data_IF_249053602773
#
_entry.id   IF_249053602773
#
_cell.length_a   1.000
_cell.length_b   1.000
_cell.length_c   1.000
_cell.angle_alpha   90.00
_cell.angle_beta   90.00
_cell.angle_gamma   90.00
#
_symmetry.space_group_name_H-M   'P 1'
#
loop_
_entity.id
_entity.type
_entity.pdbx_description
1 polymer ?
#
# COMPACT_ATOMS: atom_id res chain seq x y z
N UNK A 1 20.61 2.87 85.56
CA UNK A 1 20.35 1.88 84.51
C UNK A 1 19.42 2.41 83.48
N UNK A 2 19.35 1.99 82.52
CA UNK A 2 18.29 1.77 81.24
C UNK A 2 18.80 2.27 80.49
N UNK A 3 19.27 2.23 79.83
CA UNK A 3 19.45 1.83 78.34
C UNK A 3 18.31 2.61 77.36
N UNK A 4 17.79 3.55 76.44
CA UNK A 4 17.47 3.54 75.19
C UNK A 4 17.78 4.18 73.45
N UNK A 5 17.72 3.44 72.76
CA UNK A 5 18.84 3.54 71.68
C UNK A 5 18.26 4.25 70.52
N UNK A 6 19.96 4.02 69.70
CA UNK A 6 20.23 4.45 68.36
C UNK A 6 18.83 4.59 67.27
N UNK A 7 18.61 5.48 66.35
CA UNK A 7 17.51 4.84 65.89
C UNK A 7 18.30 5.48 64.00
N UNK A 8 18.18 4.69 63.21
CA UNK A 8 18.97 5.03 62.03
C UNK A 8 18.07 5.66 61.15
N UNK A 9 19.14 6.84 60.06
CA UNK A 9 18.33 6.98 59.31
C UNK A 9 18.61 5.50 57.81
N UNK A 10 17.51 6.07 57.36
CA UNK A 10 17.19 5.06 56.47
C UNK A 10 16.98 6.26 55.02
N UNK A 11 17.99 6.17 54.65
CA UNK A 11 18.39 6.62 53.14
C UNK A 11 17.17 6.09 52.08
N UNK A 12 16.22 6.39 51.88
CA UNK A 12 15.19 6.42 50.49
C UNK A 12 16.34 6.78 48.75
N UNK A 13 16.63 5.73 48.72
CA UNK A 13 17.47 5.32 47.05
C UNK A 13 15.96 5.25 45.88
N UNK A 14 15.54 6.36 45.61
CA UNK A 14 14.48 6.80 44.78
C UNK A 14 15.43 5.90 43.25
N UNK A 15 15.21 4.67 43.02
CA UNK A 15 14.99 4.25 41.75
C UNK A 15 14.55 4.96 40.49
N UNK A 16 15.25 6.06 39.86
CA UNK A 16 14.25 6.64 39.32
C UNK A 16 14.21 5.88 37.47
N UNK A 17 13.21 4.34 37.33
CA UNK A 17 13.66 3.89 36.53
C UNK A 17 12.81 4.82 35.57
N UNK A 18 13.75 5.51 34.61
CA UNK A 18 13.90 6.24 33.24
C UNK A 18 12.90 5.37 32.35
N UNK A 19 11.55 5.99 32.37
CA UNK A 19 10.48 5.45 31.13
C UNK A 19 11.75 6.10 30.03
N UNK A 20 12.34 5.71 29.22
CA UNK A 20 12.82 6.36 28.13
C UNK A 20 11.70 6.08 27.06
N UNK A 21 11.08 7.66 27.42
CA UNK A 21 9.91 7.82 26.40
C UNK A 21 10.50 7.72 24.83
N UNK A 22 10.53 6.86 24.34
CA UNK A 22 10.70 6.32 23.04
C UNK A 22 9.75 7.23 21.79
N UNK A 23 11.06 8.56 21.34
CA UNK A 23 10.28 9.31 20.40
C UNK A 23 9.20 8.52 19.88
N UNK A 24 7.77 8.93 19.59
CA UNK A 24 7.01 8.34 18.73
C UNK A 24 7.45 8.39 17.45
N UNK A 25 7.74 7.52 16.57
CA UNK A 25 7.80 7.47 14.90
C UNK A 25 6.45 7.55 14.89
N UNK A 26 6.71 8.61 13.50
CA UNK A 26 5.08 9.00 12.38
C UNK A 26 4.57 7.59 12.24
N UNK A 27 2.49 7.61 13.09
CA UNK A 27 2.16 6.59 13.06
C UNK A 27 2.17 6.27 11.09
N UNK A 28 2.59 5.06 10.41
CA UNK A 28 2.66 5.02 9.47
C UNK A 28 0.78 5.32 8.98
N UNK A 29 0.61 5.76 7.50
CA UNK A 29 -0.66 6.60 7.02
C UNK A 29 -1.32 5.22 6.55
N UNK A 30 -1.23 4.19 6.25
CA UNK A 30 -2.33 2.79 5.59
C UNK A 30 -2.37 1.61 6.05
N UNK A 31 -1.23 1.42 7.13
CA UNK A 31 -1.12 0.40 8.22
C UNK A 31 -1.78 1.06 9.80
N UNK A 32 -1.80 0.35 10.79
CA UNK A 32 -2.16 0.82 11.92
C UNK A 32 -1.04 0.02 13.15
N UNK A 33 -0.16 1.02 13.55
CA UNK A 33 0.39 0.82 14.50
C UNK A 33 0.42 0.14 15.62
N UNK A 34 -1.23 0.14 15.86
CA UNK A 34 -1.61 -1.24 17.15
C UNK A 34 -1.67 -2.85 16.13
N UNK A 35 -1.97 -2.24 15.35
CA UNK A 35 -2.20 -3.65 14.73
C UNK A 35 -0.61 -4.18 14.68
N UNK A 36 0.26 -3.60 14.09
CA UNK A 36 2.25 -3.38 14.11
C UNK A 36 2.38 -4.18 15.80
N UNK A 37 1.91 -3.38 16.57
CA UNK A 37 2.45 -3.30 17.81
C UNK A 37 1.81 -5.33 18.57
N UNK A 38 0.62 -5.25 18.43
CA UNK A 38 -0.01 -6.42 18.38
C UNK A 38 0.83 -7.77 17.96
N UNK A 39 1.17 -7.60 16.77
CA UNK A 39 2.41 -8.73 16.13
C UNK A 39 3.36 -8.58 16.73
N UNK A 40 3.85 -7.47 17.21
CA UNK A 40 5.41 -7.64 17.82
C UNK A 40 5.13 -8.69 19.28
N UNK A 41 3.93 -8.40 19.93
CA UNK A 41 3.63 -9.14 21.31
C UNK A 41 3.12 -10.62 21.17
N UNK A 42 2.87 -10.85 19.50
CA UNK A 42 2.79 -12.11 19.28
C UNK A 42 3.70 -13.17 18.98
N UNK A 43 4.82 -12.83 18.32
CA UNK A 43 6.10 -12.90 18.08
C UNK A 43 6.74 -13.30 19.34
N UNK A 44 6.96 -11.97 20.01
CA UNK A 44 7.51 -12.49 21.31
C UNK A 44 7.16 -13.32 22.16
N UNK A 45 5.63 -13.46 22.14
CA UNK A 45 4.96 -14.77 22.84
C UNK A 45 5.57 -16.14 22.20
N UNK A 46 5.85 -15.96 20.95
CA UNK A 46 6.34 -17.27 19.99
C UNK A 46 5.08 -18.40 19.71
N UNK A 47 3.76 -17.29 19.13
CA UNK A 47 2.50 -17.90 18.36
C UNK A 47 3.54 -18.50 17.37
N UNK A 48 3.01 -19.36 16.94
CA UNK A 48 3.42 -20.10 15.89
C UNK A 48 3.39 -19.19 14.04
N UNK A 49 2.22 -18.75 14.27
CA UNK A 49 1.08 -18.48 13.35
C UNK A 49 2.14 -16.83 12.52
N UNK A 50 2.39 -16.12 13.73
CA UNK A 50 3.03 -14.90 13.63
C UNK A 50 4.93 -15.16 13.10
N UNK A 51 5.19 -16.29 14.07
CA UNK A 51 7.09 -16.33 14.20
C UNK A 51 7.21 -17.37 12.27
N UNK A 52 5.97 -17.89 12.01
CA UNK A 52 6.12 -18.15 10.84
C UNK A 52 5.78 -16.93 9.57
N UNK A 53 4.54 -16.19 10.09
CA UNK A 53 4.81 -15.07 9.02
C UNK A 53 6.11 -14.18 9.28
N UNK A 54 6.70 -13.68 10.04
CA UNK A 54 7.88 -13.42 10.77
C UNK A 54 8.64 -13.51 9.48
N UNK A 55 9.09 -15.06 9.98
CA UNK A 55 10.52 -16.00 9.30
C UNK A 55 10.45 -15.52 7.43
N UNK A 56 8.70 -15.44 7.21
CA UNK A 56 8.59 -15.49 5.77
C UNK A 56 9.43 -14.14 5.16
N UNK A 57 8.49 -13.00 6.05
CA UNK A 57 8.86 -11.64 5.72
C UNK A 57 10.28 -11.68 5.93
N UNK A 58 11.53 -12.16 6.75
CA UNK A 58 12.65 -11.90 7.06
C UNK A 58 13.66 -12.57 5.78
N UNK A 59 13.14 -14.12 5.55
CA UNK A 59 13.54 -14.55 4.00
C UNK A 59 13.40 -13.51 2.86
N UNK A 60 12.26 -12.72 2.59
CA UNK A 60 12.55 -11.73 1.47
C UNK A 60 13.44 -10.24 2.03
N UNK A 61 13.06 -9.99 3.40
CA UNK A 61 14.53 -8.99 3.45
C UNK A 61 15.13 -9.56 2.75
N UNK A 62 16.00 -10.45 3.15
CA UNK A 62 17.33 -11.51 2.95
C UNK A 62 17.75 -11.17 1.46
N UNK A 63 16.83 -11.20 0.59
CA UNK A 63 16.93 -11.14 -1.11
C UNK A 63 17.00 -10.04 -1.44
N UNK A 64 16.24 -9.22 -0.61
CA UNK A 64 15.85 -7.61 -0.78
C UNK A 64 17.59 -6.84 -0.89
N UNK A 65 18.14 -7.60 0.22
CA UNK A 65 19.04 -6.91 0.55
C UNK A 65 20.40 -6.94 -0.13
N UNK A 66 20.23 -8.16 -1.65
CA UNK A 66 21.07 -7.99 -2.15
C UNK A 66 20.67 -7.70 -3.83
N UNK A 67 19.79 -6.98 -3.86
CA UNK A 67 18.83 -6.29 -5.04
C UNK A 67 20.38 -4.74 -4.97
N UNK A 68 20.48 -4.12 -6.24
CA UNK A 68 21.35 -3.19 -6.47
C UNK A 68 20.01 -1.56 -5.92
N UNK A 69 20.40 -1.15 -5.92
CA UNK A 69 19.61 0.52 -5.73
C UNK A 69 19.25 0.95 -7.17
N UNK A 70 17.65 0.80 -7.37
CA UNK A 70 16.78 1.02 -8.24
C UNK A 70 17.07 2.62 -8.85
N UNK A 71 17.06 2.62 -9.93
CA UNK A 71 16.73 4.05 -10.56
C UNK A 71 16.00 4.25 -11.56
N UNK A 72 15.12 5.51 -12.18
CA UNK A 72 14.51 5.38 -13.15
C UNK A 72 15.61 6.18 -14.35
N UNK A 73 16.74 5.84 -14.20
CA UNK A 73 18.47 6.34 -14.69
C UNK A 73 18.56 5.01 -15.29
N UNK A 74 17.81 3.85 -15.04
CA UNK A 74 18.66 2.70 -15.46
C UNK A 74 18.00 2.11 -16.36
N UNK A 75 16.84 2.72 -16.94
CA UNK A 75 16.04 2.08 -18.32
C UNK A 75 16.82 2.76 -19.40
N UNK A 76 16.73 1.74 -20.67
CA UNK A 76 17.33 2.30 -21.88
C UNK A 76 16.82 2.90 -22.73
N UNK A 77 15.17 2.66 -22.76
CA UNK A 77 14.10 3.84 -23.28
C UNK A 77 14.06 5.34 -22.83
N UNK A 78 14.06 6.51 -23.19
CA UNK A 78 13.50 7.63 -22.90
C UNK A 78 12.26 8.14 -23.55
N UNK A 79 12.07 9.14 -22.19
CA UNK A 79 10.64 9.44 -22.61
C UNK A 79 11.29 10.54 -23.77
N UNK A 80 9.44 11.11 -24.23
CA UNK A 80 9.72 11.88 -25.37
C UNK A 80 10.39 13.80 -24.71
N UNK A 81 10.55 13.85 -23.36
CA UNK A 81 10.84 14.63 -23.31
C UNK A 81 12.78 14.72 -23.56
N UNK A 82 13.38 13.57 -23.64
CA UNK A 82 14.45 13.54 -23.50
C UNK A 82 15.19 13.62 -22.22
N UNK A 83 14.41 13.66 -21.26
CA UNK A 83 15.22 13.53 -19.89
C UNK A 83 15.18 12.72 -19.52
N UNK A 84 16.16 11.44 -18.89
CA UNK A 84 16.16 10.54 -18.37
C UNK A 84 15.50 10.48 -16.97
N UNK A 85 15.42 11.77 -16.25
CA UNK A 85 15.24 11.76 -14.44
C UNK A 85 13.09 11.34 -14.87
N UNK A 86 12.98 11.48 -15.99
CA UNK A 86 11.09 11.18 -15.99
C UNK A 86 10.81 9.89 -16.22
N UNK A 87 9.56 9.34 -15.59
CA UNK A 87 9.62 8.24 -15.15
C UNK A 87 9.01 7.63 -16.79
N UNK A 88 8.93 6.54 -16.94
CA UNK A 88 8.64 6.08 -18.78
C UNK A 88 8.11 4.76 -18.57
N UNK A 89 6.74 4.54 -18.96
CA UNK A 89 6.35 3.09 -19.79
C UNK A 89 5.71 3.42 -20.83
N UNK A 90 5.17 2.13 -21.13
CA UNK A 90 3.82 1.79 -22.30
C UNK A 90 3.41 0.25 -22.30
N UNK A 91 2.01 0.61 -22.87
CA UNK A 91 1.39 -0.67 -22.93
C UNK A 91 2.02 -1.70 -23.88
N UNK A 92 1.58 -2.75 -23.08
CA UNK A 92 2.26 -4.61 -23.48
C UNK A 92 2.04 -4.45 -25.29
N UNK A 93 0.50 -3.89 -25.88
CA UNK A 93 1.04 -4.23 -26.75
C UNK A 93 0.93 -3.26 -28.17
N UNK A 94 2.39 -2.65 -27.72
CA UNK A 94 2.79 -1.24 -29.00
C UNK A 94 4.17 -1.55 -28.86
N UNK A 95 4.37 -1.54 -30.56
CA UNK A 95 5.75 -2.35 -31.54
C UNK A 95 6.19 -1.17 -32.29
N UNK A 96 7.21 -0.62 -32.44
CA UNK A 96 7.86 -0.23 -33.56
C UNK A 96 7.16 -0.30 -34.82
N UNK A 97 7.00 0.31 -35.92
CA UNK A 97 6.18 0.01 -37.06
C UNK A 97 8.07 -0.19 -38.47
N UNK A 98 7.77 -1.04 -38.34
CA UNK A 98 8.88 -1.78 -39.47
C UNK A 98 8.44 -1.23 -40.62
N UNK A 99 7.60 -0.61 -41.14
CA UNK A 99 7.45 0.16 -42.48
C UNK A 99 8.23 1.87 -42.41
N UNK A 100 8.44 2.36 -40.74
CA UNK A 100 9.10 3.57 -40.90
C UNK A 100 10.32 3.26 -40.62
N UNK A 101 11.35 4.24 -40.86
CA UNK A 101 12.79 4.79 -40.64
C UNK A 101 12.75 4.48 -38.95
N UNK A 102 12.41 5.06 -38.44
CA UNK A 102 11.99 5.57 -36.40
C UNK A 102 11.74 4.41 -35.82
N UNK A 103 10.63 3.71 -36.42
CA UNK A 103 10.01 2.82 -36.26
C UNK A 103 8.55 3.30 -35.36
N UNK A 104 8.06 4.66 -35.78
CA UNK A 104 7.16 5.51 -35.40
C UNK A 104 5.87 5.62 -36.57
N UNK A 105 5.18 5.80 -35.97
CA UNK A 105 3.94 5.46 -34.28
C UNK A 105 4.14 4.14 -34.39
N UNK A 106 4.49 4.02 -33.17
CA UNK A 106 3.90 2.38 -32.42
C UNK A 106 2.59 2.15 -33.45
N UNK A 107 2.52 0.61 -34.04
CA UNK A 107 1.72 -0.21 -34.13
C UNK A 107 1.21 -0.62 -33.16
N UNK A 108 -0.06 -1.03 -32.88
CA UNK A 108 -0.96 -2.31 -31.79
C UNK A 108 -0.70 -3.32 -32.57
N UNK A 109 -0.38 -4.25 -31.82
CA UNK A 109 -0.50 -5.65 -32.50
C UNK A 109 -1.00 -6.54 -31.27
N UNK A 110 -2.51 -6.79 -31.52
CA UNK A 110 -2.75 -7.08 -29.97
C UNK A 110 -2.79 -8.63 -29.99
N UNK A 111 -2.73 -8.72 -28.55
CA UNK A 111 -2.58 -10.08 -28.18
C UNK A 111 -0.86 -10.59 -28.03
N UNK A 112 -0.02 -9.64 -28.85
CA UNK A 112 1.62 -9.94 -28.42
C UNK A 112 2.19 -9.17 -28.27
N UNK A 113 2.92 -9.22 -26.68
CA UNK A 113 3.23 -8.58 -25.92
C UNK A 113 4.34 -8.34 -26.55
N UNK A 114 5.09 -6.83 -26.40
CA UNK A 114 6.33 -6.07 -26.44
C UNK A 114 7.25 -6.51 -25.04
N UNK A 115 8.44 -7.22 -25.01
CA UNK A 115 8.90 -7.63 -24.07
C UNK A 115 9.48 -6.62 -23.42
N UNK A 116 9.60 -5.03 -24.35
CA UNK A 116 10.73 -4.12 -23.41
C UNK A 116 9.18 -3.69 -22.72
N UNK A 117 8.19 -3.57 -22.84
CA UNK A 117 7.28 -2.88 -21.86
C UNK A 117 7.01 -3.63 -20.58
N UNK A 118 7.39 -4.61 -20.39
CA UNK A 118 7.67 -5.60 -19.02
C UNK A 118 9.06 -6.00 -19.14
N UNK A 119 9.96 -4.88 -19.31
CA UNK A 119 11.61 -5.24 -19.04
C UNK A 119 12.20 -4.35 -18.58
N UNK A 120 13.22 -4.33 -18.16
CA UNK A 120 14.08 -3.33 -17.50
C UNK A 120 14.31 -2.10 -18.44
N UNK A 121 13.69 -2.45 -19.47
CA UNK A 121 13.74 -0.96 -20.73
C UNK A 121 13.05 0.10 -20.43
N UNK A 122 11.99 -0.14 -19.59
CA UNK A 122 11.05 1.19 -18.98
C UNK A 122 11.21 0.88 -17.29
N UNK A 123 10.27 1.90 -17.15
CA UNK A 123 10.50 1.95 -15.53
C UNK A 123 9.49 1.50 -14.34
N UNK A 124 8.30 0.68 -15.08
CA UNK A 124 7.49 0.22 -14.36
C UNK A 124 7.46 -0.82 -13.28
N UNK A 125 8.52 -1.90 -13.79
CA UNK A 125 8.78 -3.12 -13.23
C UNK A 125 9.58 -2.53 -11.81
N UNK A 126 10.60 -1.66 -12.36
CA UNK A 126 11.85 -0.91 -11.27
C UNK A 126 10.84 -0.74 -10.16
N UNK A 127 10.13 0.13 -10.67
CA UNK A 127 9.17 0.99 -9.71
C UNK A 127 8.28 0.30 -8.59
N UNK A 128 7.84 -0.73 -9.23
CA UNK A 128 7.34 -1.61 -8.49
C UNK A 128 8.40 -2.63 -7.28
N UNK A 129 9.39 -2.93 -8.19
CA UNK A 129 10.81 -3.61 -7.07
C UNK A 129 11.50 -3.39 -6.19
N UNK A 130 11.58 -1.65 -6.40
CA UNK A 130 11.96 -0.70 -5.81
C UNK A 130 11.02 -0.69 -4.24
N UNK A 131 9.52 0.03 -4.51
CA UNK A 131 8.76 0.32 -3.65
C UNK A 131 8.41 -1.16 -2.53
N UNK A 132 8.43 -2.50 -3.33
CA UNK A 132 8.31 -3.57 -2.63
C UNK A 132 9.49 -3.83 -2.18
N UNK A 133 10.60 -4.11 -2.40
CA UNK A 133 11.58 -4.08 -1.53
C UNK A 133 11.80 -3.02 -0.43
N UNK A 134 11.53 -1.51 -0.90
CA UNK A 134 11.49 -0.66 0.49
C UNK A 134 10.66 -0.80 1.96
N UNK A 135 9.59 -1.57 1.47
CA UNK A 135 8.27 -1.85 2.34
C UNK A 135 8.74 -3.20 2.77
N UNK A 136 9.28 -4.08 2.29
CA UNK A 136 9.66 -5.30 3.24
C UNK A 136 10.82 -5.15 3.76
N UNK A 137 11.90 -4.32 3.63
CA UNK A 137 13.01 -3.95 4.87
C UNK A 137 12.86 -3.11 5.81
N UNK A 138 11.67 -2.36 5.41
CA UNK A 138 11.15 -1.47 6.26
C UNK A 138 10.55 -2.22 7.25
N UNK A 139 9.52 -3.12 6.82
CA UNK A 139 8.76 -3.78 7.90
C UNK A 139 9.40 -5.23 8.53
N UNK A 140 10.70 -5.65 7.67
CA UNK A 140 11.52 -6.53 8.65
C UNK A 140 12.49 -5.57 9.71
N UNK A 141 12.76 -4.93 9.50
CA UNK A 141 13.44 -4.00 10.69
C UNK A 141 12.53 -3.86 11.35
N UNK A 142 11.06 -3.13 11.30
CA UNK A 142 10.44 -3.18 12.54
C UNK A 142 10.26 -4.20 13.60
N UNK A 143 10.09 -5.43 12.39
CA UNK A 143 9.77 -6.68 13.49
C UNK A 143 11.38 -7.05 14.39
N UNK A 144 12.18 -6.97 13.49
CA UNK A 144 13.45 -8.04 14.02
C UNK A 144 14.67 -6.88 14.66
N UNK A 145 14.14 -5.23 14.75
CA UNK A 145 15.40 -4.46 14.80
C UNK A 145 16.70 -4.34 14.58
N UNK A 146 17.14 -4.99 13.28
CA UNK A 146 18.07 -5.51 12.26
C UNK A 146 18.42 -4.47 11.28
N UNK A 147 19.21 -3.22 12.03
CA UNK A 147 20.19 -2.13 11.20
C UNK A 147 19.91 -2.14 9.49
N UNK A 148 20.40 -3.13 9.42
CA UNK A 148 21.15 -3.69 7.91
C UNK A 148 19.39 -3.43 6.85
N UNK A 149 18.36 -3.73 7.34
CA UNK A 149 17.10 -3.39 6.55
C UNK A 149 16.69 -1.92 6.60
N UNK A 150 17.19 -1.57 7.48
CA UNK A 150 16.77 -0.05 8.03
C UNK A 150 17.21 0.96 6.63
N UNK A 151 19.03 0.58 6.96
CA UNK A 151 20.36 1.64 6.36
C UNK A 151 19.79 0.84 4.49
N UNK A 152 19.12 -0.39 4.11
CA UNK A 152 19.49 -0.74 2.87
C UNK A 152 18.32 0.37 2.22
N UNK A 153 17.23 0.31 3.19
CA UNK A 153 15.55 0.73 2.80
C UNK A 153 15.79 2.12 2.83
N UNK A 154 16.58 3.07 3.23
CA UNK A 154 17.09 4.48 3.60
C UNK A 154 17.67 4.81 2.37
N UNK A 155 19.05 3.85 1.86
CA UNK A 155 19.36 4.02 0.55
C UNK A 155 19.04 4.00 -0.64
N UNK A 156 17.83 2.92 -0.45
CA UNK A 156 16.98 3.13 -1.91
C UNK A 156 15.96 3.91 -1.88
N UNK A 157 15.44 5.08 -0.47
CA UNK A 157 14.83 5.67 -1.15
C UNK A 157 15.19 7.24 -1.51
N UNK A 158 16.61 7.50 -0.91
CA UNK A 158 17.31 8.56 -1.99
C UNK A 158 17.92 8.51 -2.42
N UNK A 159 18.34 7.35 -3.54
CA UNK A 159 18.33 7.20 -4.90
C UNK A 159 16.96 7.17 -5.36
N UNK A 160 16.21 7.05 -4.94
CA UNK A 160 15.38 7.15 -5.75
C UNK A 160 14.66 8.67 -6.00
N UNK A 161 14.40 9.23 -4.69
CA UNK A 161 13.65 10.31 -4.26
C UNK A 161 14.90 11.79 -4.46
N UNK A 162 15.74 11.42 -3.87
CA UNK A 162 16.39 12.55 -3.74
C UNK A 162 17.72 12.94 -4.15
N UNK A 163 18.38 12.13 -4.34
CA UNK A 163 19.45 11.86 -5.10
C UNK A 163 19.88 12.83 -6.11
N UNK A 164 20.03 13.94 -6.70
CA UNK A 164 19.88 14.83 -8.22
C UNK A 164 20.35 13.63 -8.88
N UNK A 165 21.67 12.76 -8.78
CA UNK A 165 21.52 11.80 -10.42
C UNK A 165 20.74 11.04 -10.58
N UNK A 166 19.93 10.35 -9.52
CA UNK A 166 19.12 9.64 -9.62
C UNK A 166 17.37 9.16 -9.52
N UNK A 167 17.22 10.70 -9.07
CA UNK A 167 16.12 11.02 -8.67
C UNK A 167 14.91 10.99 -9.70
N UNK A 168 13.79 10.09 -9.38
CA UNK A 168 12.23 10.20 -10.13
C UNK A 168 11.84 11.93 -10.15
N UNK A 169 12.01 12.47 -11.58
CA UNK A 169 10.64 13.83 -11.31
C UNK A 169 9.48 13.25 -11.23
N UNK A 170 8.89 14.29 -10.42
CA UNK A 170 7.45 14.32 -9.09
C UNK A 170 6.56 14.43 -10.06
N UNK A 171 6.23 13.33 -11.09
CA UNK A 171 5.21 13.34 -12.17
C UNK A 171 5.17 12.45 -13.09
N UNK A 172 3.98 11.80 -13.55
CA UNK A 172 3.57 10.53 -14.61
C UNK A 172 3.15 11.20 -15.85
N UNK A 173 3.77 12.02 -16.18
CA UNK A 173 3.90 12.59 -17.65
C UNK A 173 3.71 11.51 -18.41
N UNK A 174 4.93 10.40 -18.48
CA UNK A 174 5.57 9.94 -19.55
C UNK A 174 5.08 8.52 -19.71
N UNK A 175 3.85 8.15 -18.32
CA UNK A 175 3.64 7.16 -18.23
C UNK A 175 2.53 6.21 -18.99
N UNK A 176 2.57 4.97 -19.52
CA UNK A 176 1.82 4.43 -20.47
C UNK A 176 1.61 5.04 -21.81
N UNK A 177 2.58 5.95 -22.40
CA UNK A 177 2.96 6.54 -23.52
C UNK A 177 2.51 5.65 -24.54
N UNK A 178 2.16 6.29 -25.68
CA UNK A 178 2.60 4.65 -26.81
C UNK A 178 2.89 6.20 -27.86
N UNK A 179 4.40 5.48 -28.09
CA UNK A 179 5.76 5.97 -28.70
C UNK A 179 4.81 6.87 -30.29
N UNK A 180 4.89 8.18 -30.71
CA UNK A 180 4.43 8.50 -31.91
C UNK A 180 3.44 9.01 -31.82
N UNK A 181 2.15 9.06 -31.15
CA UNK A 181 0.90 8.87 -30.73
C UNK A 181 0.68 9.70 -29.70
N UNK A 182 1.20 9.70 -28.70
CA UNK A 182 0.82 10.17 -27.53
C UNK A 182 2.16 10.02 -26.34
N UNK A 183 2.15 11.29 -25.66
CA UNK A 183 3.59 11.14 -24.45
C UNK A 183 3.17 10.68 -23.14
N UNK A 184 2.22 10.07 -23.16
CA UNK A 184 1.76 9.46 -22.05
C UNK A 184 -0.02 9.12 -21.87
N UNK A 185 -0.35 8.78 -20.95
CA UNK A 185 -2.13 8.77 -20.44
C UNK A 185 -2.42 8.57 -19.14
N UNK A 186 -3.88 9.27 -18.81
CA UNK A 186 -4.25 9.22 -17.50
C UNK A 186 -3.89 8.16 -16.40
N UNK A 187 -4.49 6.48 -17.13
CA UNK A 187 -4.61 5.00 -16.94
C UNK A 187 -2.87 4.78 -16.59
N UNK A 188 -2.15 5.46 -17.04
CA UNK A 188 -0.48 5.34 -16.61
C UNK A 188 -0.36 6.21 -14.87
N UNK A 189 -1.20 6.32 -14.31
CA UNK A 189 -1.15 6.54 -12.82
C UNK A 189 -1.12 5.63 -11.87
N UNK A 190 -2.09 4.42 -12.33
CA UNK A 190 -1.97 3.40 -11.98
C UNK A 190 -0.48 2.61 -11.74
N UNK A 191 0.55 3.28 -11.89
CA UNK A 191 1.67 2.42 -12.13
C UNK A 191 2.36 2.97 -10.94
N UNK A 192 2.13 3.60 -10.53
CA UNK A 192 2.76 4.57 -9.01
C UNK A 192 1.90 4.27 -7.72
N UNK A 193 1.29 3.24 -7.86
CA UNK A 193 0.44 2.68 -6.70
C UNK A 193 0.84 2.09 -5.62
N UNK A 194 2.24 1.48 -6.01
CA UNK A 194 3.25 0.97 -5.19
C UNK A 194 3.77 2.26 -3.97
N UNK A 195 4.05 3.38 -4.93
CA UNK A 195 4.34 4.46 -3.95
C UNK A 195 3.61 4.61 -2.48
N UNK A 196 2.65 4.30 -2.16
CA UNK A 196 1.75 4.26 -1.00
C UNK A 196 2.32 3.53 0.36
N UNK A 197 2.91 2.17 -0.62
CA UNK A 197 4.04 1.22 0.99
C UNK A 197 4.89 2.16 1.38
N UNK A 198 6.02 2.85 0.00
CA UNK A 198 6.65 3.67 0.41
C UNK A 198 6.96 4.45 1.08
N UNK A 199 5.73 5.06 1.52
CA UNK A 199 5.25 6.32 2.50
C UNK A 199 5.00 5.46 3.50
N UNK A 200 3.93 4.48 3.87
CA UNK A 200 4.34 3.44 4.94
C UNK A 200 5.79 3.53 5.81
N UNK A 201 6.73 2.83 4.61
CA UNK A 201 7.84 2.36 4.91
C UNK A 201 8.75 3.63 5.42
N UNK A 202 8.59 4.68 5.11
CA UNK A 202 9.30 6.10 5.23
C UNK A 202 8.80 6.45 7.03
N UNK A 203 7.47 6.41 7.13
CA UNK A 203 7.11 6.58 8.49
C UNK A 203 7.12 5.41 9.48
N UNK A 204 7.39 4.23 9.03
CA UNK A 204 8.13 3.43 10.13
C UNK A 204 9.16 3.64 10.15
N UNK A 205 10.47 3.75 9.13
CA UNK A 205 11.53 3.85 9.44
C UNK A 205 12.17 4.85 10.25
N UNK A 206 11.37 6.16 10.37
CA UNK A 206 11.79 7.64 11.10
C UNK A 206 12.32 7.19 12.67
N UNK A 207 11.69 5.82 13.44
CA UNK A 207 12.39 5.60 14.29
C UNK A 207 13.50 4.66 14.40
N UNK A 208 14.29 4.34 13.16
CA UNK A 208 15.60 3.74 13.19
C UNK A 208 16.69 5.25 13.37
N UNK A 209 15.75 6.40 12.73
CA UNK A 209 17.27 6.82 12.21
C UNK A 209 17.84 6.96 11.20
N UNK A 210 17.63 6.23 10.52
CA UNK A 210 18.06 6.18 9.14
C UNK A 210 17.94 6.73 8.14
N UNK A 211 16.72 7.53 8.13
CA UNK A 211 16.41 8.85 7.81
C UNK A 211 16.45 10.34 8.45
N UNK A 212 17.37 10.85 8.22
CA UNK A 212 17.14 12.38 9.19
C UNK A 212 16.02 12.85 8.86
N UNK A 213 15.61 14.41 9.56
CA UNK A 213 14.49 14.86 9.80
C UNK A 213 14.18 15.84 8.47
N UNK A 214 15.44 16.19 7.98
CA UNK A 214 15.58 16.89 6.75
C UNK A 214 15.17 15.70 5.53
N UNK A 215 15.83 14.94 5.61
CA UNK A 215 15.78 14.37 4.25
C UNK A 215 14.16 13.71 4.18
N UNK A 216 13.34 13.44 5.38
CA UNK A 216 11.91 13.32 5.70
C UNK A 216 11.40 14.65 5.10
N UNK A 217 11.68 15.56 5.74
CA UNK A 217 11.01 16.97 4.99
C UNK A 217 11.17 17.02 3.20
N UNK A 218 12.34 16.80 3.11
CA UNK A 218 12.27 16.87 1.39
C UNK A 218 11.46 15.70 0.80
N UNK A 219 11.56 14.55 1.29
CA UNK A 219 10.98 13.26 1.04
C UNK A 219 9.01 13.89 0.94
N UNK A 220 8.85 14.39 1.70
CA UNK A 220 7.49 15.23 2.39
C UNK A 220 7.07 16.03 0.89
N UNK A 221 7.60 16.98 0.48
CA UNK A 221 7.74 17.26 -0.39
C UNK A 221 7.61 16.96 -1.96
N UNK A 222 8.62 16.00 -2.16
CA UNK A 222 8.62 15.43 -3.51
C UNK A 222 7.09 14.94 -3.77
N UNK A 223 6.83 14.51 -2.44
CA UNK A 223 5.18 13.55 -2.45
C UNK A 223 3.98 14.35 -2.57
N UNK A 224 4.92 15.64 -2.27
CA UNK A 224 3.53 17.06 -2.22
C UNK A 224 3.44 17.55 -3.50
N UNK A 225 4.98 17.76 -3.90
CA UNK A 225 4.86 18.07 -5.74
C UNK A 225 4.65 16.83 -6.70
N UNK A 226 4.33 15.97 -6.44
CA UNK A 226 3.45 14.46 -7.01
C UNK A 226 2.08 14.79 -6.88
N UNK A 227 1.94 14.86 -5.58
CA UNK A 227 -0.03 15.18 -5.18
C UNK A 227 -0.26 16.51 -6.10
N UNK A 228 0.48 17.32 -6.51
CA UNK A 228 0.18 18.73 -6.83
C UNK A 228 -0.42 18.17 -8.73
N UNK A 229 1.10 17.43 -8.82
CA UNK A 229 1.05 17.55 -10.11
C UNK A 229 -0.36 16.42 -10.81
N UNK A 230 -0.48 14.99 -9.73
CA UNK A 230 -1.59 14.59 -10.11
C UNK A 230 -2.87 15.11 -9.77
N UNK A 231 -2.81 16.08 -9.19
CA UNK A 231 -4.75 16.75 -9.00
C UNK A 231 -4.71 17.83 -9.82
N UNK A 232 -3.83 18.42 -10.91
CA UNK A 232 -3.62 19.77 -12.00
C UNK A 232 -3.07 19.07 -13.05
N UNK A 233 -2.68 18.43 -13.12
CA UNK A 233 -2.45 17.58 -14.75
C UNK A 233 -3.36 16.83 -15.39
N UNK A 234 -3.18 17.42 -16.96
CA UNK A 234 -4.55 16.40 -17.83
C UNK A 234 -4.53 15.13 -17.77
N UNK A 235 -3.42 13.80 -17.53
CA UNK A 235 -3.29 12.64 -16.79
C UNK A 235 -3.58 12.83 -15.52
N UNK A 236 -3.89 13.29 -14.91
CA UNK A 236 -4.63 13.56 -13.20
C UNK A 236 -6.35 13.38 -13.58
N UNK A 237 -6.50 14.83 -14.27
CA UNK A 237 -8.21 14.55 -14.30
C UNK A 237 -8.41 13.34 -15.05
N UNK A 238 -7.87 12.42 -15.94
CA UNK A 238 -8.44 11.75 -16.89
C UNK A 238 -8.41 10.36 -16.37
N UNK A 239 -7.72 9.87 -15.10
CA UNK A 239 -7.56 9.06 -14.40
C UNK A 239 -8.54 9.13 -12.72
N UNK A 240 -8.70 10.39 -12.57
CA UNK A 240 -9.39 10.87 -11.63
C UNK A 240 -11.08 10.60 -11.85
N UNK A 241 -11.58 10.43 -13.38
CA UNK A 241 -12.61 10.39 -14.05
C UNK A 241 -12.91 8.90 -14.31
N UNK A 242 -12.15 7.88 -14.00
CA UNK A 242 -12.36 6.48 -14.33
C UNK A 242 -13.68 6.06 -13.53
N UNK A 243 -14.52 5.29 -13.84
CA UNK A 243 -15.46 5.27 -12.78
C UNK A 243 -15.27 3.84 -12.17
N UNK A 244 -14.47 2.86 -12.59
CA UNK A 244 -13.92 1.62 -11.97
C UNK A 244 -12.33 2.03 -10.95
N UNK A 245 -11.93 0.41 -11.28
CA UNK A 245 -10.96 0.43 -9.92
C UNK A 245 -9.66 1.92 -10.49
N UNK A 246 -9.71 2.46 -11.46
CA UNK A 246 -8.63 3.75 -11.75
C UNK A 246 -8.87 4.44 -10.67
N UNK A 247 -9.79 4.98 -10.68
CA UNK A 247 -10.55 5.99 -9.99
C UNK A 247 -10.53 5.93 -8.50
N UNK A 248 -10.86 4.46 -7.83
CA UNK A 248 -10.34 3.84 -6.73
C UNK A 248 -8.88 4.29 -6.32
N UNK A 249 -7.89 3.70 -7.13
CA UNK A 249 -6.88 3.77 -6.89
C UNK A 249 -6.37 5.17 -6.99
N UNK A 250 -6.88 6.36 -7.74
CA UNK A 250 -6.65 7.52 -7.83
C UNK A 250 -6.78 8.16 -6.45
N UNK A 251 -7.79 7.97 -5.89
CA UNK A 251 -8.42 8.58 -5.09
C UNK A 251 -7.49 8.32 -3.44
N UNK A 252 -6.72 7.05 -3.51
CA UNK A 252 -6.37 6.17 -2.84
C UNK A 252 -4.36 7.01 -2.07
N UNK A 253 -4.02 6.79 -3.63
CA UNK A 253 -3.09 7.71 -4.24
C UNK A 253 -2.98 9.30 -3.69
N UNK A 254 -4.20 10.07 -3.59
CA UNK A 254 -3.93 11.20 -3.71
C UNK A 254 -4.26 11.73 -2.48
N UNK A 255 -5.17 10.67 -1.74
CA UNK A 255 -5.58 11.51 0.02
C UNK A 255 -4.23 10.80 0.81
N UNK A 256 -3.82 9.61 0.41
CA UNK A 256 -2.35 9.05 1.11
C UNK A 256 -1.26 9.98 0.59
N UNK A 257 -0.91 11.13 -0.29
CA UNK A 257 0.42 12.23 -0.66
C UNK A 257 0.00 13.17 0.24
N UNK A 258 -1.59 13.50 0.00
CA UNK A 258 -2.16 14.97 0.71
C UNK A 258 -1.35 14.71 1.66
N UNK A 259 -2.01 13.60 2.51
CA UNK A 259 -1.73 13.32 3.75
C UNK A 259 0.03 13.26 4.42
N UNK A 260 0.44 12.60 3.78
CA UNK A 260 2.16 12.61 4.06
C UNK A 260 2.58 13.68 4.01
N UNK A 261 2.34 14.74 2.96
CA UNK A 261 2.77 16.23 2.11
C UNK A 261 1.93 17.10 3.47
N UNK A 262 1.30 16.80 4.27
CA UNK A 262 0.83 17.81 5.03
C UNK A 262 -0.37 18.80 5.01
N UNK A 263 -1.07 17.66 3.84
CA UNK A 263 -2.20 18.94 3.14
C UNK A 263 -3.42 17.81 3.75
N UNK A 264 -3.93 17.87 5.03
CA UNK A 264 -4.65 17.46 5.77
C UNK A 264 -6.08 17.59 4.82
N UNK A 265 -6.50 18.91 5.03
CA UNK A 265 -7.58 19.56 4.07
C UNK A 265 -8.12 19.22 3.14
N UNK A 266 -7.08 19.04 1.74
CA UNK A 266 -7.38 18.30 0.87
C UNK A 266 -7.26 16.61 0.74
N UNK A 267 -6.82 16.37 1.58
CA UNK A 267 -7.00 14.86 1.91
C UNK A 267 -8.49 14.19 2.22
N UNK A 268 -8.74 15.40 3.19
CA UNK A 268 -10.53 14.81 3.89
C UNK A 268 -11.69 15.23 2.37
N UNK A 269 -11.29 16.27 1.43
CA UNK A 269 -11.77 16.57 0.40
C UNK A 269 -12.06 15.64 -0.32
N UNK A 270 -10.99 15.04 -1.05
CA UNK A 270 -10.54 13.17 -1.74
C UNK A 270 -11.29 12.31 -1.00
N UNK A 271 -11.02 12.00 0.39
CA UNK A 271 -11.74 10.95 1.11
C UNK A 271 -13.53 11.15 1.06
N UNK A 272 -14.45 12.74 0.98
CA UNK A 272 -15.29 13.11 0.72
C UNK A 272 -15.57 12.44 -0.78
N UNK A 273 -15.12 12.98 -1.84
CA UNK A 273 -15.29 11.84 -3.02
C UNK A 273 -15.11 11.21 -3.16
N UNK A 274 -14.44 9.78 -2.27
CA UNK A 274 -14.79 8.31 -2.41
C UNK A 274 -15.85 8.73 -1.88
N UNK A 275 -16.26 8.55 -0.77
CA UNK A 275 -17.77 8.14 -0.32
C UNK A 275 -18.68 8.66 -1.38
N UNK A 276 -18.83 9.87 -1.63
CA UNK A 276 -20.26 10.41 -2.61
C UNK A 276 -20.13 9.58 -4.07
N UNK A 277 -18.63 9.70 -4.68
CA UNK A 277 -18.93 9.12 -6.33
C UNK A 277 -18.43 7.89 -6.03
N UNK A 278 -17.09 7.37 -5.54
CA UNK A 278 -17.17 6.11 -5.81
C UNK A 278 -17.72 4.99 -4.91
N UNK A 279 -17.68 5.33 -3.50
CA UNK A 279 -18.39 4.09 -2.98
C UNK A 279 -20.14 3.90 -3.63
N UNK A 280 -20.80 5.01 -3.56
CA UNK A 280 -22.28 5.25 -4.43
C UNK A 280 -21.93 4.90 -5.71
N UNK A 281 -21.25 4.75 -6.40
CA UNK A 281 -21.29 4.47 -7.65
C UNK A 281 -20.61 3.29 -8.55
N UNK A 282 -19.56 3.15 -7.34
CA UNK A 282 -19.34 1.52 -8.19
C UNK A 282 -19.60 -0.05 -7.43
N UNK A 283 -20.20 0.14 -5.74
CA UNK A 283 -21.35 -0.99 -5.84
C UNK A 283 -22.83 -0.92 -5.69
N UNK A 284 -23.13 -1.58 -6.29
CA UNK A 284 -24.89 -1.41 -6.10
C UNK A 284 -25.73 -2.05 -4.64
N UNK A 285 -26.74 -1.96 -4.88
CA UNK A 285 -27.53 -2.48 -3.36
C UNK A 285 -27.07 -3.38 -2.71
N UNK A 286 -26.76 -4.52 -3.86
CA UNK A 286 -26.30 -6.06 -3.36
C UNK A 286 -24.41 -5.75 -3.40
N UNK A 287 -23.86 -4.72 -3.07
CA UNK A 287 -22.84 -4.80 -3.13
C UNK A 287 -21.56 -5.26 -4.09
N UNK A 288 -22.28 -5.73 -5.21
CA UNK A 288 -21.45 -5.79 -6.88
C UNK A 288 -21.04 -4.89 -6.96
N UNK A 289 -19.73 -4.75 -7.78
CA UNK A 289 -18.55 -3.79 -8.26
C UNK A 289 -19.21 -3.90 -10.07
N UNK A 290 -20.02 -3.60 -10.50
CA UNK A 290 -20.22 -4.47 -12.12
C UNK A 290 -18.87 -3.63 -12.69
N UNK A 291 -18.59 -2.33 -12.58
CA UNK A 291 -17.51 -2.15 -13.68
C UNK A 291 -16.10 -3.49 -13.63
N UNK A 292 -16.01 -3.60 -12.45
CA UNK A 292 -15.30 -4.97 -11.94
C UNK A 292 -15.54 -6.13 -12.66
N UNK A 293 -16.99 -6.30 -12.62
CA UNK A 293 -17.48 -7.86 -13.13
C UNK A 293 -17.67 -8.09 -14.19
N UNK A 294 -17.63 -6.78 -15.22
CA UNK A 294 -17.63 -6.84 -16.25
C UNK A 294 -16.11 -7.38 -17.51
N UNK A 295 -15.58 -7.07 -16.26
CA UNK A 295 -13.75 -7.39 -16.72
C UNK A 295 -14.20 -9.63 -16.95
N UNK A 296 -12.61 -9.16 -18.18
CA UNK A 296 -12.22 -10.43 -18.53
C UNK A 296 -11.88 -11.32 -16.90
N UNK A 297 -11.49 -10.94 -16.13
CA UNK A 297 -11.05 -11.35 -14.69
C UNK A 297 -11.42 -11.32 -13.29
N UNK A 298 -12.95 -10.79 -13.79
CA UNK A 298 -13.78 -10.15 -12.47
C UNK A 298 -13.60 -10.54 -11.00
N UNK A 299 -12.89 -11.74 -10.76
CA UNK A 299 -12.13 -12.29 -9.38
C UNK A 299 -11.14 -11.23 -8.78
N UNK A 300 -10.17 -11.08 -9.80
CA UNK A 300 -9.09 -10.24 -9.50
C UNK A 300 -9.42 -8.93 -9.54
N UNK A 301 -10.14 -8.62 -10.44
CA UNK A 301 -10.30 -7.08 -10.39
C UNK A 301 -11.38 -6.54 -9.54
N UNK A 302 -12.40 -7.27 -8.72
CA UNK A 302 -13.33 -6.87 -8.01
C UNK A 302 -12.41 -6.92 -6.85
N UNK A 303 -11.34 -8.05 -6.52
CA UNK A 303 -10.30 -7.91 -4.65
C UNK A 303 -9.23 -6.86 -5.03
N UNK A 304 -8.57 -5.98 -6.23
CA UNK A 304 -7.69 -5.52 -6.62
C UNK A 304 -8.62 -4.06 -6.01
N UNK A 305 -9.73 -3.83 -6.67
CA UNK A 305 -10.71 -2.29 -6.34
C UNK A 305 -10.63 -2.67 -4.81
N UNK A 306 -11.02 -3.63 -4.21
CA UNK A 306 -11.17 -3.62 -2.73
C UNK A 306 -10.11 -3.30 -1.61
N UNK A 307 -8.78 -3.47 -2.89
CA UNK A 307 -7.54 -3.50 -2.11
C UNK A 307 -7.12 -2.07 -1.90
N UNK A 308 -7.75 -1.13 -2.29
CA UNK A 308 -7.82 0.44 -3.10
C UNK A 308 -8.40 0.99 -1.52
N UNK A 309 -9.53 0.47 -1.16
CA UNK A 309 -10.51 0.33 -0.37
C UNK A 309 -10.03 0.59 0.88
N UNK A 310 -9.17 -0.98 0.99
CA UNK A 310 -8.46 -1.19 2.37
C UNK A 310 -7.50 -0.02 2.96
N UNK A 311 -7.14 0.58 1.90
CA UNK A 311 -6.14 1.78 2.68
C UNK A 311 -6.85 2.75 2.85
N UNK A 312 -8.09 3.35 1.59
CA UNK A 312 -8.81 4.60 1.82
C UNK A 312 -9.26 4.29 3.55
N UNK A 313 -10.01 3.40 3.93
CA UNK A 313 -10.35 3.22 5.22
C UNK A 313 -9.60 3.78 5.98
N UNK A 314 -8.30 3.34 6.31
CA UNK A 314 -7.23 3.87 7.31
C UNK A 314 -7.02 5.34 7.02
N UNK A 315 -6.69 5.57 5.75
CA UNK A 315 -6.84 6.95 5.49
C UNK A 315 -7.86 7.90 6.07
N UNK A 316 -9.19 7.51 5.82
CA UNK A 316 -10.20 7.58 6.85
C UNK A 316 -10.02 8.30 8.01
N UNK A 317 -9.63 6.99 8.73
CA UNK A 317 -9.77 7.27 10.54
C UNK A 317 -8.45 7.85 10.59
N UNK A 318 -7.36 8.29 10.00
CA UNK A 318 -6.65 9.30 10.42
C UNK A 318 -6.60 10.63 10.16
N UNK A 319 -7.95 10.93 9.07
CA UNK A 319 -8.54 11.83 8.27
C UNK A 319 -9.50 12.38 9.52
N UNK A 320 -9.97 11.49 9.93
CA UNK A 320 -11.64 11.77 10.59
C UNK A 320 -12.67 11.61 9.59
N UNK A 321 -12.63 11.04 8.51
CA UNK A 321 -13.73 10.76 7.48
C UNK A 321 -14.20 9.17 7.16
N UNK A 322 -15.33 9.06 8.15
CA UNK A 322 -16.05 7.38 8.16
C UNK A 322 -15.82 7.13 6.45
N UNK A 323 -15.07 6.45 5.85
CA UNK A 323 -15.07 5.77 4.91
C UNK A 323 -15.89 4.53 4.81
N UNK A 324 -15.42 3.39 5.98
CA UNK A 324 -16.02 2.18 6.36
C UNK A 324 -17.85 1.76 6.33
N UNK A 325 -18.13 3.07 7.13
CA UNK A 325 -20.02 2.98 7.54
C UNK A 325 -20.14 3.97 6.73
N UNK A 326 -20.01 4.47 5.30
CA UNK A 326 -20.55 5.45 4.58
C UNK A 326 -21.51 4.55 4.09
N UNK A 327 -22.74 5.23 3.56
CA UNK A 327 -23.95 4.37 3.13
C UNK A 327 -24.35 5.65 2.27
N UNK A 328 -25.24 5.33 0.70
CA UNK A 328 -25.60 6.21 0.05
C UNK A 328 -27.03 5.31 -0.42
N UNK A 329 -27.60 5.58 -0.22
CA UNK A 329 -29.41 4.58 -1.20
C UNK A 329 -28.94 2.99 -0.96
N UNK A 330 -29.08 2.50 0.24
CA UNK A 330 -28.49 1.26 0.60
C UNK A 330 -26.76 0.51 -0.22
N UNK A 331 -26.40 1.78 -1.00
CA UNK A 331 -24.94 1.43 -1.52
C UNK A 331 -23.62 1.58 -0.81
N UNK A 332 -23.18 0.71 -0.10
CA UNK A 332 -22.09 0.60 0.99
C UNK A 332 -20.94 -0.20 0.85
N UNK A 333 -19.64 0.20 1.22
CA UNK A 333 -18.52 -0.60 1.33
C UNK A 333 -18.67 -2.08 2.08
N UNK A 334 -19.44 -1.78 3.33
CA UNK A 334 -19.60 -2.90 3.53
C UNK A 334 -20.15 -4.13 3.05
N UNK A 335 -21.19 -3.83 1.95
CA UNK A 335 -21.83 -4.50 1.41
C UNK A 335 -20.73 -5.54 0.43
N UNK A 336 -20.12 -4.41 -0.35
CA UNK A 336 -18.65 -5.22 -1.39
C UNK A 336 -18.31 -6.25 -0.80
N UNK A 337 -17.36 -5.94 0.45
CA UNK A 337 -16.97 -7.24 1.10
C UNK A 337 -17.42 -8.08 1.71
N UNK A 338 -18.72 -7.79 2.08
CA UNK A 338 -19.85 -9.32 1.97
C UNK A 338 -20.22 -10.35 0.68
N UNK A 339 -20.15 -9.61 -0.30
CA UNK A 339 -20.05 -10.15 -1.77
C UNK A 339 -18.88 -10.76 -2.23
N UNK A 340 -17.82 -10.15 -1.48
CA UNK A 340 -16.68 -10.97 -1.78
C UNK A 340 -16.29 -12.54 -0.88
N UNK A 341 -17.04 -12.36 0.32
CA UNK A 341 -16.77 -13.14 1.22
C UNK A 341 -17.47 -14.22 1.46
N UNK A 342 -18.71 -13.95 0.49
CA UNK A 342 -19.70 -15.01 0.18
C UNK A 342 -19.12 -16.14 -0.44
N UNK A 343 -18.20 -16.25 -1.75
CA UNK A 343 -17.60 -16.85 -2.52
C UNK A 343 -16.34 -17.32 -1.95
N UNK A 344 -16.06 -16.98 -0.84
CA UNK A 344 -14.66 -17.89 -0.42
C UNK A 344 -15.13 -19.27 1.00
N UNK A 345 -14.24 -20.49 0.63
CA UNK A 345 -14.70 -21.17 1.52
C UNK A 345 -15.95 -21.58 1.62
N UNK A 346 -16.75 -22.02 0.32
CA UNK A 346 -18.12 -21.32 0.17
C UNK A 346 -18.31 -22.68 -0.93
N UNK A 347 -19.62 -22.96 -0.96
CA UNK A 347 -20.34 -24.31 -1.64
C UNK A 347 -20.95 -23.36 -3.15
N UNK A 348 -21.47 -21.86 -2.84
CA UNK A 348 -22.03 -21.03 -3.80
C UNK A 348 -20.80 -21.07 -4.82
N UNK A 349 -20.73 -21.73 -5.86
CA UNK A 349 -19.63 -20.99 -7.43
C UNK A 349 -19.82 -19.17 -8.16
N UNK A 350 -18.54 -18.90 -8.00
CA UNK A 350 -18.66 -17.79 -8.88
C UNK A 350 -19.29 -17.55 -10.07
N UNK A 351 -20.42 -16.67 -9.92
CA UNK A 351 -21.34 -16.69 -11.02
C UNK A 351 -20.67 -16.22 -12.55
N UNK A 352 -19.43 -15.40 -12.51
CA UNK A 352 -18.87 -14.41 -13.70
C UNK A 352 -18.29 -15.78 -14.22
N UNK A 353 -17.79 -15.24 -15.65
CA UNK A 353 -16.69 -16.16 -16.88
C UNK A 353 -15.78 -15.04 -16.31
N UNK A 354 -14.49 -15.91 -15.65
CA UNK A 354 -13.43 -15.57 -15.16
C UNK A 354 -12.32 -16.27 -16.76
N UNK A 355 -11.09 -15.72 -16.84
CA UNK A 355 -10.41 -16.63 -17.67
C UNK A 355 -9.06 -17.24 -16.94
N UNK A 356 -9.38 -16.24 -15.35
CA UNK A 356 -8.41 -17.39 -14.72
C UNK A 356 -9.15 -18.35 -14.13
N UNK A 357 -8.61 -19.10 -12.67
CA UNK A 357 -8.89 -20.09 -11.35
C UNK A 357 -9.51 -18.92 -10.64
N UNK A 358 -10.24 -18.86 -9.76
CA UNK A 358 -10.47 -18.22 -8.57
C UNK A 358 -9.31 -18.58 -7.74
N UNK A 359 -9.16 -17.63 -7.27
CA UNK A 359 -7.50 -17.47 -6.15
C UNK A 359 -7.78 -16.71 -4.98
N UNK A 360 -8.36 -17.63 -4.27
CA UNK A 360 -8.40 -16.86 -2.91
C UNK A 360 -7.62 -15.89 -1.92
N UNK A 361 -6.30 -16.04 -2.24
CA UNK A 361 -5.60 -15.36 -2.01
C UNK A 361 -5.59 -13.92 -2.05
N UNK A 362 -5.93 -13.50 -2.73
CA UNK A 362 -6.06 -12.12 -3.64
C UNK A 362 -7.28 -11.39 -2.49
N UNK A 363 -8.25 -12.60 -1.75
CA UNK A 363 -9.14 -12.15 -0.77
C UNK A 363 -8.85 -11.66 0.44
N UNK A 364 -7.29 -12.70 0.48
CA UNK A 364 -7.10 -12.55 2.06
C UNK A 364 -6.88 -11.09 2.88
N UNK A 365 -6.19 -10.29 2.31
CA UNK A 365 -6.00 -9.00 3.26
C UNK A 365 -7.06 -7.96 3.23
N UNK A 366 -7.94 -8.36 1.87
CA UNK A 366 -9.40 -7.82 1.92
C UNK A 366 -10.28 -8.03 2.87
N UNK A 367 -10.40 -9.71 3.66
CA UNK A 367 -11.93 -10.00 4.37
C UNK A 367 -10.67 -10.07 5.74
N UNK A 368 -9.34 -9.90 5.86
CA UNK A 368 -8.81 -9.49 7.21
C UNK A 368 -8.96 -8.17 7.73
N UNK A 369 -8.87 -7.24 6.48
CA UNK A 369 -9.06 -6.14 6.77
C UNK A 369 -10.76 -5.41 7.18
N UNK A 370 -11.78 -6.17 6.36
CA UNK A 370 -13.00 -6.28 6.67
C UNK A 370 -13.21 -6.50 8.10
N UNK A 371 -12.24 -7.77 8.76
CA UNK A 371 -12.92 -7.97 10.00
C UNK A 371 -12.10 -7.01 11.07
N UNK A 372 -11.17 -6.51 10.82
CA UNK A 372 -11.08 -5.12 11.60
C UNK A 372 -11.96 -4.09 11.51
N UNK A 373 -12.64 -3.84 10.46
CA UNK A 373 -13.54 -2.44 10.29
C UNK A 373 -14.95 -2.93 11.00
N UNK A 374 -15.63 -4.29 10.94
CA UNK A 374 -16.36 -4.69 11.18
C UNK A 374 -16.40 -6.02 12.22
N UNK A 375 -15.64 -5.91 13.42
CA UNK A 375 -15.88 -6.73 13.76
C UNK A 375 -16.80 -7.87 14.46
N UNK A 376 -17.72 -7.29 14.90
CA UNK A 376 -18.94 -7.97 14.48
C UNK A 376 -19.87 -8.78 13.70
N UNK A 377 -18.79 -8.68 12.77
CA UNK A 377 -19.51 -9.58 11.64
C UNK A 377 -18.99 -11.08 11.34
N UNK A 378 -19.63 -11.71 11.79
CA UNK A 378 -19.15 -13.35 11.74
C UNK A 378 -18.63 -13.41 10.50
N UNK A 379 -19.16 -13.11 9.77
CA UNK A 379 -18.85 -13.47 8.15
C UNK A 379 -17.31 -13.48 8.10
N UNK A 380 -16.87 -11.83 7.89
CA UNK A 380 -15.59 -11.84 7.86
C UNK A 380 -15.04 -12.34 8.80
N UNK A 381 -14.95 -12.19 9.84
CA UNK A 381 -14.27 -13.21 10.90
C UNK A 381 -13.94 -14.60 10.48
N UNK A 382 -15.12 -15.61 10.15
CA UNK A 382 -14.50 -16.61 10.19
C UNK A 382 -14.02 -16.61 8.74
N UNK A 383 -14.50 -15.99 7.78
CA UNK A 383 -13.50 -16.08 6.65
C UNK A 383 -12.29 -15.86 6.25
N UNK A 384 -11.50 -14.74 6.91
CA UNK A 384 -10.35 -14.41 7.41
C UNK A 384 -9.65 -15.41 8.20
N UNK A 385 -10.42 -16.25 9.35
CA UNK A 385 -9.75 -16.98 9.59
C UNK A 385 -9.18 -18.02 9.28
N UNK A 386 -10.23 -18.45 8.25
CA UNK A 386 -9.78 -19.62 6.94
C UNK A 386 -8.98 -19.26 6.56
N UNK A 387 -8.58 -17.91 5.49
CA UNK A 387 -7.49 -17.60 4.92
C UNK A 387 -6.13 -17.60 5.33
N UNK A 388 -6.48 -16.63 6.73
CA UNK A 388 -5.01 -16.50 7.70
C UNK A 388 -4.50 -18.23 7.92
N UNK A 389 -5.17 -19.11 8.16
CA UNK A 389 -4.84 -20.38 8.44
C UNK A 389 -4.72 -21.35 7.03
N UNK A 390 -5.00 -20.39 5.94
CA UNK A 390 -4.80 -21.39 4.81
C UNK A 390 -3.09 -20.63 4.05
N UNK A 391 -2.90 -19.42 4.55
CA UNK A 391 -1.81 -18.51 3.97
C UNK A 391 -1.06 -18.11 5.13
N UNK A 392 -0.76 -19.42 5.99
CA UNK A 392 0.12 -18.67 7.29
C UNK A 392 1.36 -18.40 6.79
N UNK A 393 2.01 -18.54 5.91
CA UNK A 393 3.22 -16.92 5.35
C UNK A 393 3.16 -15.82 5.04
N UNK A 394 1.92 -15.59 5.04
CA UNK A 394 1.89 -14.43 4.45
C UNK A 394 1.40 -12.96 5.21
N UNK A 395 2.04 -11.94 4.83
CA UNK A 395 2.43 -10.62 5.64
C UNK A 395 1.46 -9.84 5.93
N UNK A 396 -0.21 -10.74 5.64
CA UNK A 396 -1.23 -10.31 6.21
C UNK A 396 -1.30 -10.35 7.84
N UNK A 397 -0.90 -11.75 8.08
CA UNK A 397 -0.88 -12.07 9.35
C UNK A 397 0.24 -10.98 10.11
N UNK A 398 0.93 -10.40 9.85
CA UNK A 398 1.49 -9.29 10.75
C UNK A 398 0.84 -7.78 10.35
N UNK A 399 0.27 -7.22 9.31
CA UNK A 399 0.24 -5.84 8.86
C UNK A 399 -1.23 -6.03 9.24
N UNK A 400 -2.36 -7.02 9.22
CA UNK A 400 -3.93 -6.72 9.65
C UNK A 400 -4.09 -7.95 10.21
N UNK A 401 -3.10 -8.10 11.33
CA UNK A 401 -3.83 -9.18 12.56
C UNK A 401 -4.92 -9.34 12.86
N UNK A 402 -5.74 -10.25 12.70
CA UNK A 402 -6.65 -10.03 13.45
C UNK A 402 -6.66 -10.14 15.06
N UNK A 403 -7.86 -9.30 15.29
CA UNK A 403 -7.85 -8.94 16.68
C UNK A 403 -8.31 -10.28 17.30
N UNK A 404 -7.54 -10.26 18.69
CA UNK A 404 -7.94 -11.29 19.92
C UNK A 404 -9.14 -11.63 19.94
N UNK A 405 -9.92 -12.47 19.81
CA UNK A 405 -11.40 -12.38 19.85
C UNK A 405 -11.70 -11.84 21.71
N UNK A 406 -12.56 -10.96 21.61
CA UNK A 406 -12.80 -10.48 23.03
C UNK A 406 -13.90 -11.49 23.83
N UNK A 407 -13.70 -12.62 23.10
CA UNK A 407 -14.25 -13.95 23.71
C UNK A 407 -13.43 -14.74 25.43
N UNK A 408 -13.74 -13.25 25.95
CA UNK A 408 -13.33 -12.92 27.84
C UNK A 408 -14.35 -12.07 27.99
N UNK A 409 -15.38 -12.06 28.41
CA UNK A 409 -15.56 -11.24 29.48
C UNK A 409 -17.34 -11.60 29.61
N UNK A 410 -17.96 -12.66 29.75
CA UNK A 410 -19.11 -13.17 30.12
C UNK A 410 -18.95 -14.66 31.09
N UNK A 411 -18.48 -14.16 32.24
CA UNK A 411 -18.24 -15.38 33.16
C UNK A 411 -18.03 -14.17 34.17
N UNK A 412 -19.39 -14.21 34.77
CA UNK A 412 -19.54 -13.90 36.31
C UNK A 412 -20.86 -13.95 36.32
#
# INVERSE_FOLDING_TARGET
MNSIPLRGIFGIALLCSGLSTSLYAAEPYTLDGKDLAFSRQQIAAKDPLFVQAQSALLKKADLALKHPLFSVMDKTLVAASGNKHDYYSFPPYWWPDPNTKDGLPYIRKDGQTNPDANSDATDKNRLVKMSNDVSTLALAWYFSEDNRYAQKAAEQIKSWFLNPETRMTPNLQYAQAIPGINTGRGIGIIDSRALVDVVDAIAVLQSSGALSETEVAELKQWFGEFYHWMTTSQNGFEEENWHNNHGTYFDMQAATFALFSGKTDEAKKRLYITQLRRIAGQFDVEGRQMAELERTRPWHYSNFNLEAYNRLGRLGEKAGVDIWNFTLDDHSLRKGYQYIAGFINSDTPWPWKDLDKMDDKKALRNIATAAHAWPDDKLFREKAQWLRAKYPDDITTLIAPLPASAEVKDNH
#
